data_IF_351913521910
#
_entry.id   IF_351913521910
#
_cell.length_a   1.000
_cell.length_b   1.000
_cell.length_c   1.000
_cell.angle_alpha   90.00
_cell.angle_beta   90.00
_cell.angle_gamma   90.00
#
_symmetry.space_group_name_H-M   'P 1'
#
loop_
_entity.id
_entity.type
_entity.pdbx_description
1 polymer ?
#
# COMPACT_ATOMS: atom_id res chain seq x y z
N UNK A 1 18.04 34.00 -22.40
CA UNK A 1 17.14 34.06 -22.01
C UNK A 1 16.25 34.83 -21.29
N UNK A 2 14.71 35.07 -22.05
CA UNK A 2 14.17 35.95 -21.67
C UNK A 2 13.26 35.73 -20.28
N UNK A 3 12.97 36.88 -20.35
CA UNK A 3 11.96 36.62 -18.69
C UNK A 3 10.92 35.78 -18.28
N UNK A 4 10.59 35.58 -19.66
CA UNK A 4 9.26 34.94 -19.83
C UNK A 4 9.50 33.40 -20.03
N UNK A 5 10.84 32.82 -20.89
CA UNK A 5 11.67 31.64 -20.31
C UNK A 5 11.73 31.29 -18.79
N UNK A 6 12.43 31.96 -18.24
CA UNK A 6 12.86 31.82 -16.94
C UNK A 6 11.09 31.41 -16.15
N UNK A 7 10.77 32.03 -15.78
CA UNK A 7 9.38 32.01 -15.46
C UNK A 7 8.31 30.48 -16.07
N UNK A 8 8.49 30.43 -17.25
CA UNK A 8 8.19 28.93 -17.48
C UNK A 8 8.66 27.80 -16.96
N UNK A 9 10.54 27.93 -16.91
CA UNK A 9 11.20 26.67 -16.21
C UNK A 9 10.92 26.80 -15.20
N UNK A 10 10.50 28.03 -13.89
CA UNK A 10 10.47 27.93 -12.65
C UNK A 10 8.86 26.97 -12.52
N UNK A 11 7.69 27.49 -12.97
CA UNK A 11 6.59 26.61 -12.72
C UNK A 11 6.70 25.12 -13.63
N UNK A 12 7.62 24.93 -14.54
CA UNK A 12 7.20 23.45 -14.85
C UNK A 12 8.44 22.89 -13.81
N UNK A 13 9.25 23.23 -13.50
CA UNK A 13 9.65 22.84 -12.03
C UNK A 13 9.04 22.41 -10.73
N UNK A 14 8.18 23.46 -10.57
CA UNK A 14 7.13 23.24 -9.33
C UNK A 14 6.08 22.52 -9.54
N UNK A 15 5.65 22.73 -10.87
CA UNK A 15 4.96 21.16 -11.36
C UNK A 15 5.50 19.76 -10.91
N UNK A 16 6.80 19.59 -11.37
CA UNK A 16 7.14 18.50 -11.43
C UNK A 16 7.50 17.75 -9.69
N UNK A 17 7.79 18.93 -9.06
CA UNK A 17 7.94 18.31 -7.58
C UNK A 17 6.53 18.54 -7.07
N UNK A 18 5.73 18.80 -7.14
CA UNK A 18 4.41 18.61 -7.08
C UNK A 18 3.71 17.35 -6.99
N UNK A 19 4.54 17.14 -8.22
CA UNK A 19 3.93 15.08 -9.04
C UNK A 19 4.72 14.30 -8.01
N UNK A 20 6.01 14.99 -8.47
CA UNK A 20 7.03 14.05 -6.96
C UNK A 20 6.33 13.61 -5.90
N UNK A 21 6.30 14.96 -5.01
CA UNK A 21 5.86 14.74 -3.74
C UNK A 21 4.34 13.59 -3.61
N UNK A 22 3.25 14.11 -4.76
CA UNK A 22 2.20 13.16 -4.12
C UNK A 22 2.49 11.87 -4.71
N UNK A 23 3.41 11.36 -5.68
CA UNK A 23 3.36 9.73 -5.87
C UNK A 23 4.25 9.28 -4.28
N UNK A 24 5.27 10.21 -4.12
CA UNK A 24 6.23 9.71 -2.98
C UNK A 24 5.02 9.35 -1.39
N UNK A 25 4.36 10.57 -1.30
CA UNK A 25 3.11 10.30 -0.12
C UNK A 25 2.22 9.49 -0.03
N UNK A 26 1.82 8.68 -1.48
CA UNK A 26 0.97 7.16 -1.51
C UNK A 26 1.65 6.22 -1.76
N UNK A 27 3.27 6.13 -2.11
CA UNK A 27 4.25 5.14 -1.71
C UNK A 27 4.24 4.86 -0.36
N UNK A 28 4.57 5.79 0.64
CA UNK A 28 4.41 5.65 2.18
C UNK A 28 3.21 5.53 2.59
N UNK A 29 1.80 5.57 2.27
CA UNK A 29 0.83 5.08 2.26
C UNK A 29 0.85 3.85 2.47
N UNK A 30 0.90 3.06 0.93
CA UNK A 30 0.75 2.08 0.56
C UNK A 30 1.70 0.81 1.71
N UNK A 31 3.21 1.13 2.26
CA UNK A 31 4.12 0.52 2.63
C UNK A 31 3.55 0.90 4.24
N UNK A 32 2.95 2.03 4.64
CA UNK A 32 2.64 2.23 5.90
C UNK A 32 1.40 1.36 6.41
N UNK A 33 0.64 0.67 5.69
CA UNK A 33 -0.47 -0.41 4.98
C UNK A 33 0.33 -1.61 5.38
N UNK A 34 1.12 -1.78 5.18
CA UNK A 34 1.61 -3.44 4.74
C UNK A 34 2.61 -3.87 6.01
N UNK A 35 3.16 -2.62 6.62
CA UNK A 35 3.62 -2.92 7.92
C UNK A 35 2.38 -3.04 9.07
N UNK A 36 1.48 -2.24 9.11
CA UNK A 36 0.48 -2.07 9.78
C UNK A 36 -0.32 -3.26 9.82
N UNK A 37 -0.46 -3.95 8.95
CA UNK A 37 -1.27 -5.50 8.95
C UNK A 37 -0.14 -6.33 9.05
N UNK A 38 1.25 -5.93 9.04
CA UNK A 38 2.23 -7.25 9.54
C UNK A 38 2.33 -7.09 10.85
N UNK A 39 2.46 -6.11 11.79
CA UNK A 39 2.17 -6.03 13.01
C UNK A 39 0.66 -6.36 13.50
N UNK A 40 0.03 -6.44 13.08
CA UNK A 40 -1.46 -7.27 13.55
C UNK A 40 -1.31 -8.49 13.61
N UNK A 41 -0.84 -9.24 12.07
CA UNK A 41 -0.93 -10.37 12.00
C UNK A 41 -0.04 -11.15 12.98
N UNK A 42 1.10 -10.71 13.42
CA UNK A 42 2.31 -11.22 14.15
C UNK A 42 1.85 -11.09 15.77
N UNK A 43 1.15 -9.65 15.85
CA UNK A 43 1.07 -9.43 17.70
C UNK A 43 -0.52 -9.68 18.03
N UNK A 44 -1.32 -9.55 17.19
CA UNK A 44 -2.64 -10.17 17.40
C UNK A 44 -2.91 -11.34 17.06
N UNK A 45 -2.13 -11.68 16.00
CA UNK A 45 -3.33 -13.03 15.37
C UNK A 45 -2.13 -14.23 15.51
N UNK A 46 -0.63 -13.79 16.07
CA UNK A 46 -0.10 -14.78 16.59
C UNK A 46 0.86 -15.42 15.34
N UNK A 47 0.78 -15.00 14.17
CA UNK A 47 1.74 -15.64 13.23
C UNK A 47 2.60 -15.14 13.39
N UNK A 48 4.01 -16.14 12.72
CA UNK A 48 5.48 -16.16 12.93
C UNK A 48 5.70 -14.96 11.93
N UNK A 49 6.52 -14.28 11.83
CA UNK A 49 7.17 -13.18 10.45
C UNK A 49 7.60 -14.15 9.30
N UNK A 50 7.76 -15.63 9.79
CA UNK A 50 8.77 -16.63 8.50
C UNK A 50 7.69 -17.32 7.88
N UNK A 51 6.20 -17.42 8.36
CA UNK A 51 4.98 -18.28 7.60
C UNK A 51 4.68 -17.15 7.08
N UNK A 52 4.81 -15.58 6.97
CA UNK A 52 4.10 -14.42 6.14
C UNK A 52 5.19 -14.50 5.16
N UNK A 53 4.41 -15.02 3.32
CA UNK A 53 5.47 -14.90 2.15
C UNK A 53 5.59 -13.88 1.97
N UNK A 54 4.79 -12.81 1.64
CA UNK A 54 4.25 -11.35 1.08
C UNK A 54 2.88 -10.63 1.82
N UNK A 55 3.15 -9.43 1.84
CA UNK A 55 2.38 -8.62 2.27
C UNK A 55 2.19 -7.12 1.34
N UNK A 56 1.27 -7.25 0.52
CA UNK A 56 1.26 -6.22 -0.41
C UNK A 56 0.32 -4.99 -0.54
N UNK A 57 -0.09 -4.04 -0.48
CA UNK A 57 -1.40 -2.72 -0.50
C UNK A 57 -1.39 -2.48 -1.96
N UNK A 58 -2.73 -2.77 -2.40
CA UNK A 58 -2.78 -1.52 -3.51
C UNK A 58 -4.29 -0.69 -3.50
N UNK A 59 -4.17 0.46 -4.47
CA UNK A 59 -5.09 0.90 -5.04
C UNK A 59 -6.17 -0.12 -5.70
N UNK A 60 -7.59 -0.03 -4.92
CA UNK A 60 -8.74 -0.06 -5.80
C UNK A 60 -10.09 0.37 -4.99
N UNK A 61 -10.80 0.28 -6.11
CA UNK A 61 -12.33 0.71 -5.81
C UNK A 61 -12.63 0.61 -4.30
N UNK A 62 -13.17 -0.72 -4.01
CA UNK A 62 -13.41 -1.06 -3.32
C UNK A 62 -12.70 -2.53 -2.87
N UNK A 63 -12.38 -3.10 -1.51
CA UNK A 63 -11.69 -1.29 -0.41
C UNK A 63 -10.88 -0.32 -1.16
N UNK A 64 -10.85 0.53 -1.00
CA UNK A 64 -9.75 2.01 -1.46
C UNK A 64 -8.55 1.18 -1.06
N UNK A 65 -8.20 0.14 -0.03
CA UNK A 65 -6.44 -0.22 -0.04
C UNK A 65 -7.06 -1.49 0.64
N UNK A 66 -6.72 -2.24 -0.37
CA UNK A 66 -6.89 -3.45 -0.17
C UNK A 66 -5.51 -4.04 0.19
N UNK A 67 -5.42 -4.74 1.42
CA UNK A 67 -4.23 -5.53 1.47
C UNK A 67 -3.86 -7.14 1.37
N UNK A 68 -3.09 -7.13 0.04
CA UNK A 68 -3.17 -8.94 -0.03
C UNK A 68 -1.96 -9.75 0.73
N UNK A 69 -2.32 -10.63 1.51
CA UNK A 69 -1.31 -12.12 2.25
C UNK A 69 -1.50 -12.85 1.35
N UNK A 70 0.37 -13.47 1.84
CA UNK A 70 0.41 -14.75 1.00
C UNK A 70 1.35 -15.22 2.38
N UNK A 71 0.64 -16.51 3.04
CA UNK A 71 1.42 -17.36 3.90
C UNK A 71 2.08 -18.77 3.52
N UNK A 72 3.08 -19.20 4.19
CA UNK A 72 3.55 -20.16 3.77
C UNK A 72 2.93 -21.72 3.95
N UNK A 73 2.02 -21.79 4.27
CA UNK A 73 1.35 -23.01 4.73
C UNK A 73 0.15 -23.15 3.32
N UNK A 74 -0.10 -22.20 2.89
CA UNK A 74 -1.41 -22.30 1.86
C UNK A 74 -0.69 -20.98 0.62
N UNK A 75 0.36 -21.14 0.30
CA UNK A 75 1.06 -20.10 -0.67
C UNK A 75 0.10 -20.11 -2.35
N UNK A 76 -0.86 -20.78 -2.06
CA UNK A 76 -1.94 -20.74 -3.80
C UNK A 76 -2.75 -19.71 -3.14
N UNK A 77 -3.11 -19.55 -2.19
CA UNK A 77 -4.18 -18.77 -1.32
C UNK A 77 -3.96 -17.00 -0.88
N UNK A 78 -4.37 -16.32 -1.84
CA UNK A 78 -4.17 -14.96 -1.01
C UNK A 78 -5.80 -14.51 -0.52
N UNK A 79 -5.40 -13.81 0.99
CA UNK A 79 -5.86 -13.50 2.22
C UNK A 79 -6.19 -12.01 1.25
N UNK A 80 -7.32 -11.04 1.31
CA UNK A 80 -7.79 -10.27 1.37
C UNK A 80 -7.93 -9.04 2.74
N UNK A 81 -7.67 -8.06 2.94
CA UNK A 81 -7.60 -7.45 4.20
C UNK A 81 -7.95 -6.61 3.67
N UNK A 82 -8.46 -5.37 4.67
CA UNK A 82 -8.54 -4.18 4.51
C UNK A 82 -8.85 -3.63 6.08
N UNK A 83 -8.30 -2.26 6.56
CA UNK A 83 -8.49 -1.20 8.05
C UNK A 83 -9.91 -0.52 7.92
N UNK A 84 -10.33 -0.73 6.47
CA UNK A 84 -11.81 0.88 6.05
C UNK A 84 -11.52 2.08 7.03
N UNK A 85 -10.30 2.39 6.80
CA UNK A 85 -9.95 3.39 7.36
C UNK A 85 -9.76 3.90 8.66
N UNK A 86 -9.90 2.88 9.37
CA UNK A 86 -10.74 2.93 11.01
C UNK A 86 -8.97 1.88 11.45
N UNK A 87 -8.11 1.85 11.22
CA UNK A 87 -6.94 0.76 12.22
C UNK A 87 -7.27 -0.49 12.25
N UNK A 88 -8.28 -0.56 11.88
CA UNK A 88 -9.22 -2.23 12.69
C UNK A 88 -9.11 -3.06 11.33
N UNK A 89 -8.37 -3.94 11.13
CA UNK A 89 -7.64 -5.04 10.16
C UNK A 89 -8.95 -5.93 10.43
N UNK A 90 -9.71 -6.23 9.35
CA UNK A 90 -10.75 -6.86 8.81
C UNK A 90 -10.32 -7.79 7.70
N UNK A 91 -10.13 -9.23 7.89
CA UNK A 91 -10.25 -10.04 6.50
C UNK A 91 -11.46 -10.13 5.97
N UNK A 92 -11.32 -9.89 4.68
CA UNK A 92 -12.38 -9.65 3.73
C UNK A 92 -12.92 -11.53 2.88
N UNK A 93 -11.83 -11.47 2.43
CA UNK A 93 -11.99 -12.94 1.29
C UNK A 93 -10.82 -13.46 1.36
N UNK A 94 -10.67 -14.32 0.75
CA UNK A 94 -9.80 -15.76 0.32
C UNK A 94 -9.89 -16.02 -1.26
N UNK A 95 -8.55 -15.59 -2.09
CA UNK A 95 -9.07 -15.67 -3.37
C UNK A 95 -8.03 -17.10 -3.82
N UNK A 96 -8.56 -17.74 -4.06
CA UNK A 96 -7.63 -19.27 -4.57
C UNK A 96 -6.77 -18.91 -5.57
N UNK A 97 -5.54 -18.56 -6.30
CA UNK A 97 -5.24 -19.12 -7.60
C UNK A 97 -5.63 -19.70 -8.32
N UNK A 98 -5.57 -19.17 -9.32
CA UNK A 98 -6.51 -20.32 -10.70
C UNK A 98 -4.70 -20.88 -10.72
#
# INVERSE_FOLDING_TARGET
>A
MTRKKKVLIIIAAIVILAVSIFFIRDNLKLRALEGSLEDYLINEKGYAKSDIISIKARHSKMPEYPVYVRFKNEPDVVYLFTDLGKSEWKQLDKLKGK
#
